data_IF_149007637186
#
_entry.id   IF_149007637186
#
_cell.length_a   1.000
_cell.length_b   1.000
_cell.length_c   1.000
_cell.angle_alpha   90.00
_cell.angle_beta   90.00
_cell.angle_gamma   90.00
#
_symmetry.space_group_name_H-M   'P 1'
#
loop_
_entity.id
_entity.type
_entity.pdbx_description
1 polymer ?
#
# COMPACT_ATOMS: atom_id res chain seq x y z
N UNK A 1 13.28 -6.96 17.44
CA UNK A 1 13.65 -6.89 16.65
C UNK A 1 12.72 -6.13 15.83
N UNK A 2 11.95 -6.08 15.20
CA UNK A 2 10.79 -5.30 14.44
C UNK A 2 10.08 -3.51 14.79
N UNK A 3 10.84 -3.17 16.30
CA UNK A 3 10.30 -2.10 16.80
C UNK A 3 11.70 -0.71 16.26
N UNK A 4 12.82 -1.76 15.47
CA UNK A 4 13.81 -0.79 15.26
C UNK A 4 14.09 0.14 14.36
N UNK A 5 13.30 -0.85 13.05
CA UNK A 5 13.45 -0.51 12.09
C UNK A 5 12.46 0.49 11.48
N UNK A 6 11.16 0.51 12.35
CA UNK A 6 10.13 2.03 12.43
C UNK A 6 10.37 3.29 12.69
N UNK A 7 11.26 3.00 14.08
CA UNK A 7 11.71 4.78 14.12
C UNK A 7 12.73 5.17 13.79
N UNK A 8 13.44 4.85 12.56
CA UNK A 8 14.58 5.70 12.19
C UNK A 8 14.19 6.00 10.61
N UNK A 9 12.91 6.03 9.95
CA UNK A 9 12.28 6.27 8.81
C UNK A 9 11.28 7.49 8.90
N UNK A 10 11.63 8.42 9.77
CA UNK A 10 10.34 9.27 10.48
C UNK A 10 11.46 10.53 10.22
N UNK A 11 12.00 10.76 9.24
CA UNK A 11 12.45 12.01 8.64
C UNK A 11 12.11 11.95 7.07
N UNK A 12 11.57 13.11 6.73
CA UNK A 12 11.16 13.27 5.30
C UNK A 12 12.51 13.32 4.63
N UNK A 13 13.58 12.99 4.53
CA UNK A 13 14.80 12.74 3.79
C UNK A 13 15.01 11.63 4.04
N UNK A 14 14.45 10.44 4.77
CA UNK A 14 14.83 9.21 4.42
C UNK A 14 13.68 8.43 3.97
N UNK A 15 12.99 9.02 4.07
CA UNK A 15 11.69 7.96 2.88
C UNK A 15 12.15 8.12 1.38
N UNK A 16 12.96 9.00 0.98
CA UNK A 16 13.43 9.44 -0.41
C UNK A 16 14.83 7.93 -0.22
N UNK A 17 15.47 8.22 0.75
CA UNK A 17 16.23 6.95 0.56
C UNK A 17 15.75 5.51 0.57
N UNK A 18 15.18 5.47 1.18
CA UNK A 18 14.08 4.10 1.84
C UNK A 18 13.44 4.01 0.18
N UNK A 19 13.09 4.71 -0.55
CA UNK A 19 12.55 4.46 -2.16
C UNK A 19 13.61 4.19 -3.02
N UNK A 20 14.73 4.74 -3.12
CA UNK A 20 16.00 4.68 -3.44
C UNK A 20 16.19 3.18 -3.47
N UNK A 21 16.46 2.82 -2.23
CA UNK A 21 16.56 1.59 -2.05
C UNK A 21 16.20 0.27 -1.97
N UNK A 22 14.95 0.47 -2.26
CA UNK A 22 13.56 -0.01 -2.96
C UNK A 22 13.94 -0.17 -4.02
N UNK A 23 14.08 0.36 -5.43
CA UNK A 23 14.18 -0.02 -6.76
C UNK A 23 15.40 -0.64 -6.70
N UNK A 24 16.70 -0.59 -6.46
CA UNK A 24 17.64 -0.95 -6.31
C UNK A 24 17.40 -2.40 -5.78
N UNK A 25 16.95 -2.85 -4.43
CA UNK A 25 17.04 -4.03 -4.13
C UNK A 25 16.54 -5.62 -5.00
N UNK A 26 17.28 -6.19 -4.80
CA UNK A 26 16.93 -7.81 -5.28
C UNK A 26 16.50 -8.49 -4.48
N UNK A 27 16.95 -8.51 -3.19
CA UNK A 27 16.49 -9.32 -1.73
C UNK A 27 15.32 -9.12 -1.79
N UNK A 28 14.08 -10.07 -1.80
CA UNK A 28 12.81 -9.86 -1.65
C UNK A 28 12.73 -9.92 -0.02
N UNK A 29 13.39 -10.60 0.91
CA UNK A 29 12.88 -10.05 2.29
C UNK A 29 13.28 -8.64 2.87
N UNK A 30 14.28 -8.10 1.82
CA UNK A 30 14.80 -6.72 2.32
C UNK A 30 13.80 -5.62 1.71
N UNK A 31 13.32 -5.77 0.49
CA UNK A 31 12.07 -5.47 -0.12
C UNK A 31 10.50 -5.31 0.98
N UNK A 32 10.76 -6.09 1.27
CA UNK A 32 9.71 -6.52 2.05
C UNK A 32 9.48 -6.11 3.06
N UNK A 33 10.79 -5.68 3.86
CA UNK A 33 10.96 -4.75 5.29
C UNK A 33 11.21 -3.18 4.71
N UNK A 34 11.48 -2.55 3.58
CA UNK A 34 11.50 -1.49 2.96
C UNK A 34 10.09 -0.79 2.69
N UNK A 35 9.78 -1.87 2.09
CA UNK A 35 7.88 -1.46 1.94
C UNK A 35 7.11 -1.55 2.98
N UNK A 36 7.25 -2.02 4.43
CA UNK A 36 6.95 -1.53 5.61
C UNK A 36 7.50 -0.39 6.43
N UNK A 37 8.53 -0.31 5.89
CA UNK A 37 9.07 0.81 6.27
C UNK A 37 8.25 2.67 5.29
N UNK A 38 8.19 2.59 4.41
CA UNK A 38 7.49 3.33 3.92
C UNK A 38 6.47 3.17 3.86
N UNK A 39 5.37 2.31 4.46
CA UNK A 39 3.92 2.41 4.73
C UNK A 39 3.68 2.93 6.32
N UNK A 40 4.56 3.47 7.06
CA UNK A 40 4.64 3.77 8.67
C UNK A 40 5.10 5.35 8.14
N UNK A 41 4.86 5.77 6.81
CA UNK A 41 4.81 7.49 6.91
C UNK A 41 3.59 8.05 7.10
N UNK A 42 3.54 9.38 8.01
CA UNK A 42 2.32 9.67 8.90
C UNK A 42 1.66 10.70 8.15
N UNK A 43 2.61 11.11 6.69
CA UNK A 43 1.59 11.45 5.13
C UNK A 43 0.82 10.90 3.93
N UNK A 44 -0.60 11.54 4.56
CA UNK A 44 -1.60 10.70 3.42
C UNK A 44 -1.08 10.89 2.08
N UNK A 45 -0.32 11.89 1.39
CA UNK A 45 -0.26 11.67 0.31
C UNK A 45 0.80 11.01 -0.02
N UNK A 46 1.60 10.56 0.81
CA UNK A 46 2.39 9.87 0.64
C UNK A 46 2.24 8.22 0.46
N UNK A 47 0.91 7.99 1.55
CA UNK A 47 0.89 6.42 1.65
C UNK A 47 -0.20 6.18 0.20
N UNK A 48 -0.70 7.30 -0.46
CA UNK A 48 -1.47 6.87 -1.70
C UNK A 48 -0.54 6.71 -2.76
N UNK A 49 0.42 7.66 -2.72
CA UNK A 49 2.17 7.71 -3.62
C UNK A 49 1.94 6.30 -3.76
N UNK A 50 2.32 5.69 -2.60
CA UNK A 50 2.91 4.40 -2.23
C UNK A 50 2.02 3.23 -2.99
N UNK A 51 0.65 3.22 -2.87
CA UNK A 51 -0.66 2.17 -3.54
C UNK A 51 -0.54 2.79 -4.83
N UNK A 52 -0.73 3.76 -5.52
CA UNK A 52 -0.19 4.41 -6.49
C UNK A 52 0.71 3.27 -7.79
N UNK A 53 2.16 3.98 -6.80
CA UNK A 53 3.21 3.35 -7.69
C UNK A 53 3.30 1.86 -7.91
N UNK A 54 2.58 1.38 -6.65
CA UNK A 54 2.33 -0.23 -6.87
C UNK A 54 1.52 -1.16 -8.14
N UNK A 55 0.45 0.10 -8.46
CA UNK A 55 -0.40 -0.11 -9.32
C UNK A 55 0.54 -0.52 -10.56
N UNK A 56 0.93 1.40 -10.77
CA UNK A 56 2.00 1.22 -12.26
C UNK A 56 2.13 0.51 -12.92
N UNK A 57 2.26 0.16 -13.93
CA UNK A 57 2.50 -1.16 -14.75
C UNK A 57 3.87 -0.92 -15.74
N UNK A 58 5.05 0.34 -15.13
CA UNK A 58 5.85 0.45 -16.54
C UNK A 58 7.19 -0.18 -14.81
N UNK A 59 7.20 -0.54 -14.05
CA UNK A 59 8.04 -0.79 -13.15
C UNK A 59 8.13 -2.25 -12.89
N UNK A 60 7.57 -3.33 -13.50
CA UNK A 60 7.83 -4.45 -13.26
C UNK A 60 7.74 -5.34 -12.07
N UNK A 61 7.01 -4.23 -10.95
CA UNK A 61 6.65 -4.92 -9.67
C UNK A 61 5.64 -6.26 -9.72
N UNK A 62 6.14 -7.54 -8.76
CA UNK A 62 5.32 -8.21 -8.67
C UNK A 62 3.89 -8.22 -8.29
N UNK A 63 2.72 -8.96 -8.52
CA UNK A 63 1.98 -9.28 -7.98
C UNK A 63 1.36 -9.30 -6.62
N UNK A 64 2.41 -10.16 -5.98
CA UNK A 64 2.64 -10.16 -4.56
C UNK A 64 3.17 -9.27 -3.85
N UNK A 65 4.24 -8.07 -4.18
CA UNK A 65 4.60 -7.07 -3.74
C UNK A 65 3.47 -5.73 -3.71
N UNK A 66 2.72 -5.70 -4.68
CA UNK A 66 1.50 -4.94 -4.76
C UNK A 66 0.77 -5.42 -3.26
N UNK A 67 0.49 -7.17 -3.14
CA UNK A 67 -0.21 -7.17 -2.39
C UNK A 67 0.32 -6.98 -0.79
N UNK A 68 1.40 -7.05 -0.84
CA UNK A 68 2.29 -6.41 0.79
C UNK A 68 2.26 -5.37 0.75
N UNK A 69 2.29 -4.36 0.03
CA UNK A 69 2.41 -2.69 -0.40
C UNK A 69 0.83 -2.64 0.62
N UNK A 70 -0.28 -3.27 -0.09
CA UNK A 70 -1.77 -2.42 0.08
C UNK A 70 -2.02 -3.25 1.89
N UNK A 71 -1.48 -4.70 2.33
CA UNK A 71 -1.68 -5.00 3.69
C UNK A 71 -0.78 -4.32 4.24
N UNK A 72 0.71 -3.71 4.01
CA UNK A 72 1.25 -2.65 5.39
C UNK A 72 0.56 -1.48 5.49
N UNK A 73 0.68 -0.66 3.92
CA UNK A 73 -0.62 0.59 4.34
C UNK A 73 -1.72 0.32 4.81
N UNK A 74 -2.47 -0.65 4.78
CA UNK A 74 -3.81 -1.06 5.70
C UNK A 74 -3.71 -0.73 7.36
N UNK A 75 -2.17 -1.27 7.25
CA UNK A 75 -1.78 -1.48 8.63
C UNK A 75 -1.65 -0.01 9.49
N UNK A 76 -1.11 1.54 8.47
CA UNK A 76 -1.33 2.68 9.25
C UNK A 76 -2.54 2.71 9.95
N UNK A 77 -2.72 3.70 10.79
CA UNK A 77 -3.43 4.24 11.22
C UNK A 77 -4.18 5.26 10.51
N UNK A 78 -3.97 6.09 9.65
CA UNK A 78 -4.22 7.10 8.51
C UNK A 78 -5.11 6.07 7.72
N UNK A 79 -4.59 4.93 7.91
CA UNK A 79 -5.25 4.09 5.99
C UNK A 79 -6.75 4.02 6.40
N UNK A 80 -7.40 4.09 7.22
CA UNK A 80 -9.16 4.49 7.73
C UNK A 80 -9.84 5.54 6.53
N UNK A 81 -9.02 6.50 6.34
CA UNK A 81 -9.16 7.96 5.85
C UNK A 81 -9.22 7.51 4.38
N UNK A 82 -8.13 6.37 3.48
CA UNK A 82 -7.44 6.57 2.20
C UNK A 82 -7.99 5.46 1.84
N UNK A 83 -8.14 3.72 2.42
CA UNK A 83 -8.13 2.78 2.11
C UNK A 83 -9.34 2.01 0.91
N UNK A 84 -10.66 2.83 1.47
CA UNK A 84 -12.19 2.58 1.14
C UNK A 84 -12.00 3.41 -0.63
N UNK A 85 -12.03 4.97 -0.35
CA UNK A 85 -11.90 5.83 -1.32
C UNK A 85 -10.49 5.48 -2.42
N UNK A 86 -9.39 5.27 -2.25
CA UNK A 86 -8.59 4.56 -2.91
C UNK A 86 -8.62 3.65 -4.04
N UNK A 87 -9.51 2.45 -3.28
CA UNK A 87 -10.18 1.15 -4.01
C UNK A 87 -11.55 1.47 -5.03
N UNK A 88 -12.25 2.49 -4.38
CA UNK A 88 -13.35 2.85 -5.35
C UNK A 88 -12.55 4.15 -6.61
N UNK A 89 -11.67 4.98 -6.07
CA UNK A 89 -10.96 5.56 -6.93
C UNK A 89 -10.56 5.21 -8.25
N UNK A 90 -9.83 3.94 -8.04
CA UNK A 90 -9.02 3.26 -9.02
C UNK A 90 -9.21 1.71 -8.98
N UNK A 91 -10.37 1.22 -8.73
CA UNK A 91 -10.68 -0.22 -9.49
C UNK A 91 -10.61 -0.33 -10.83
N UNK A 92 -10.85 0.27 -11.67
CA UNK A 92 -10.35 -0.11 -13.01
C UNK A 92 -8.91 -0.14 -12.88
N UNK A 93 -8.21 0.21 -12.74
CA UNK A 93 -6.79 0.30 -12.52
C UNK A 93 -6.24 -1.18 -11.09
N UNK A 94 -6.74 -1.37 -10.60
CA UNK A 94 -6.88 -2.29 -9.73
C UNK A 94 -6.54 -3.81 -10.74
N UNK A 95 -7.84 -3.66 -11.38
CA UNK A 95 -8.75 -4.94 -12.14
C UNK A 95 -7.56 -4.90 -13.10
N UNK A 96 -7.18 -4.13 -14.06
CA UNK A 96 -6.30 -3.97 -15.07
C UNK A 96 -4.79 -4.65 -15.00
N UNK A 97 -4.43 -4.22 -13.60
CA UNK A 97 -3.09 -4.88 -13.14
C UNK A 97 -3.13 -6.19 -12.66
N UNK A 98 -4.01 -6.78 -12.12
CA UNK A 98 -4.58 -8.37 -11.64
C UNK A 98 -4.74 -9.51 -12.57
N UNK A 99 -5.84 -8.74 -13.63
CA UNK A 99 -5.82 -9.63 -15.23
C UNK A 99 -5.99 -11.07 -14.82
N UNK A 100 -7.34 -11.12 -13.76
CA UNK A 100 -8.11 -12.50 -13.81
C UNK A 100 -7.49 -13.15 -12.34
N UNK A 101 -6.23 -12.82 -11.86
CA UNK A 101 -6.10 -13.46 -10.59
C UNK A 101 -7.00 -12.67 -9.64
N UNK A 102 -7.94 -13.70 -9.18
CA UNK A 102 -9.00 -13.79 -8.13
C UNK A 102 -8.68 -13.62 -7.03
N UNK A 103 -7.72 -14.20 -6.23
CA UNK A 103 -7.29 -14.37 -5.01
C UNK A 103 -6.80 -13.43 -4.68
N UNK A 104 -5.64 -12.70 -5.59
CA UNK A 104 -4.92 -11.73 -4.92
C UNK A 104 -6.03 -9.92 -5.03
N UNK A 105 -7.11 -10.41 -6.02
CA UNK A 105 -8.10 -9.50 -6.04
C UNK A 105 -8.64 -9.40 -5.14
N UNK A 106 -9.51 -10.32 -4.92
CA UNK A 106 -10.21 -10.70 -3.39
C UNK A 106 -9.58 -10.38 -2.13
N UNK A 107 -8.18 -10.93 -2.04
CA UNK A 107 -7.39 -10.35 -0.90
C UNK A 107 -7.36 -9.14 -0.95
N UNK A 108 -7.09 -7.72 -1.83
CA UNK A 108 -6.90 -6.41 -1.82
C UNK A 108 -8.58 -5.56 -1.65
N UNK A 109 -9.83 -6.35 -2.09
CA UNK A 109 -11.06 -5.93 -1.55
C UNK A 109 -11.19 -6.01 0.00
N UNK A 110 -10.98 -7.29 0.37
CA UNK A 110 -10.80 -7.75 1.76
C UNK A 110 -10.22 -6.84 2.93
N UNK A 111 -8.71 -6.20 2.17
CA UNK A 111 -7.80 -5.25 3.45
C UNK A 111 -8.42 -4.22 2.87
N UNK A 112 -9.26 -3.59 2.30
CA UNK A 112 -9.83 -2.54 1.92
C UNK A 112 -11.39 -2.34 3.02
N UNK A 113 -11.72 -3.08 2.77
CA UNK A 113 -12.87 -3.00 3.44
C UNK A 113 -13.07 -3.35 4.82
N UNK A 114 -11.64 -4.21 4.95
CA UNK A 114 -11.45 -4.42 6.56
C UNK A 114 -11.64 -3.19 7.39
N UNK A 115 -11.29 -1.74 6.52
CA UNK A 115 -11.19 -0.36 7.21
C UNK A 115 -12.71 0.27 7.20
N UNK A 116 -13.66 -0.32 7.15
CA UNK A 116 -14.99 0.17 6.88
C UNK A 116 -15.04 0.16 8.62
N UNK A 117 -15.63 1.07 9.48
CA UNK A 117 -15.69 1.46 10.62
C UNK A 117 -17.42 1.87 11.14
N UNK A 118 -17.42 2.29 10.30
CA UNK A 118 -19.68 3.11 10.17
C UNK A 118 -20.37 2.58 9.12
N UNK A 119 -22.01 2.88 9.16
CA UNK A 119 -22.76 2.37 8.34
C UNK A 119 -22.45 3.71 7.31
N UNK A 120 -22.40 5.26 8.23
CA UNK A 120 -21.82 6.27 7.56
C UNK A 120 -21.38 6.15 6.10
N UNK A 121 -19.95 5.75 6.39
CA UNK A 121 -18.91 4.84 5.13
C UNK A 121 -19.97 4.21 4.07
N UNK A 122 -20.76 3.72 4.80
CA UNK A 122 -21.32 2.35 3.94
C UNK A 122 -22.20 3.21 3.01
N UNK A 123 -22.92 4.71 3.52
CA UNK A 123 -24.28 5.13 2.64
C UNK A 123 -23.35 6.03 1.35
N UNK A 124 -22.19 6.36 1.49
CA UNK A 124 -21.77 7.06 0.56
C UNK A 124 -21.64 6.26 -0.85
N UNK A 125 -22.22 4.76 -0.61
CA UNK A 125 -22.01 3.82 -1.90
C UNK A 125 -23.72 4.03 -2.46
N UNK A 126 -24.72 4.58 -2.40
CA UNK A 126 -25.69 5.41 -2.53
C UNK A 126 -25.73 6.83 -3.49
#
# INVERSE_FOLDING_TARGET
MATATANLVVIGGTLFRVKNLYELEDDQGEKDQLIKGMSCSEQVSELKRQLLNALDQTGGVRLTDINTVFVEVSRNPLAEEIMINFLIERWEMIIARFRGEFQLTERIIKVCLGKLRSEGQILLFW
#
